data_IF_078205930725
#
_entry.id   IF_078205930725
#
_cell.length_a   1.000
_cell.length_b   1.000
_cell.length_c   1.000
_cell.angle_alpha   90.00
_cell.angle_beta   90.00
_cell.angle_gamma   90.00
#
_symmetry.space_group_name_H-M   'P 1'
#
loop_
_entity.id
_entity.type
_entity.pdbx_description
1 polymer ?
#
# COMPACT_ATOMS: atom_id res chain seq x y z
N UNK A 1 -35.01 16.86 25.77
CA UNK A 1 -35.06 15.51 25.63
C UNK A 1 -34.08 15.79 24.03
N UNK A 2 -33.89 17.08 23.42
CA UNK A 2 -33.09 17.08 21.99
C UNK A 2 -32.09 17.16 22.09
N UNK A 3 -30.68 17.49 23.58
CA UNK A 3 -29.58 17.76 23.75
C UNK A 3 -28.89 16.50 23.27
N UNK A 4 -29.17 15.07 23.38
CA UNK A 4 -29.50 13.65 23.44
C UNK A 4 -29.00 13.11 21.68
N UNK A 5 -29.84 13.91 20.77
CA UNK A 5 -30.02 13.43 19.33
C UNK A 5 -28.95 14.23 18.91
N UNK A 6 -28.52 15.28 18.85
CA UNK A 6 -27.82 16.32 18.72
C UNK A 6 -26.29 16.17 18.24
N UNK A 7 -26.30 14.85 19.50
CA UNK A 7 -24.90 14.65 19.82
C UNK A 7 -24.94 13.38 19.06
N UNK A 8 -25.69 12.38 18.05
CA UNK A 8 -25.40 11.56 17.87
C UNK A 8 -25.90 12.24 15.89
N UNK A 9 -26.19 13.74 15.74
CA UNK A 9 -26.15 14.09 14.28
C UNK A 9 -24.15 14.43 14.32
N UNK A 10 -23.73 14.42 14.79
CA UNK A 10 -22.21 15.04 14.77
C UNK A 10 -21.48 14.15 15.32
N UNK A 11 -21.66 12.66 16.23
CA UNK A 11 -21.57 11.47 16.08
C UNK A 11 -21.14 10.30 14.89
N UNK A 12 -22.16 10.52 14.07
CA UNK A 12 -22.26 9.99 12.53
C UNK A 12 -21.52 10.11 11.70
N UNK A 13 -21.28 11.62 11.12
CA UNK A 13 -20.00 11.65 10.19
C UNK A 13 -18.74 11.50 10.65
N UNK A 14 -18.28 11.64 11.89
CA UNK A 14 -16.93 11.27 12.30
C UNK A 14 -16.80 9.74 12.35
N UNK A 15 -18.25 8.65 12.76
CA UNK A 15 -17.90 7.68 12.98
C UNK A 15 -17.32 6.81 11.41
N UNK A 16 -18.59 7.72 10.58
CA UNK A 16 -18.40 7.46 9.24
C UNK A 16 -16.40 7.57 8.14
N UNK A 17 -16.32 8.57 8.84
CA UNK A 17 -14.85 8.97 8.41
C UNK A 17 -14.13 8.37 9.33
N UNK A 18 -13.83 7.84 10.47
CA UNK A 18 -13.22 6.69 11.07
C UNK A 18 -13.35 5.02 10.34
N UNK A 19 -14.69 4.86 9.71
CA UNK A 19 -14.86 3.77 9.14
C UNK A 19 -14.05 3.51 7.66
N UNK A 20 -13.96 4.81 6.98
CA UNK A 20 -13.71 4.97 5.54
C UNK A 20 -12.22 5.05 5.91
N UNK A 21 -11.22 5.69 6.94
CA UNK A 21 -9.99 5.76 6.85
C UNK A 21 -9.47 4.48 6.95
N UNK A 22 -10.54 3.54 8.08
CA UNK A 22 -10.17 1.68 8.61
C UNK A 22 -9.88 1.28 7.01
N UNK A 23 -11.45 1.28 6.35
CA UNK A 23 -11.02 0.78 5.25
C UNK A 23 -10.53 1.26 3.96
N UNK A 24 -9.66 2.50 3.44
CA UNK A 24 -8.78 2.51 2.77
C UNK A 24 -7.30 2.22 3.12
N UNK A 25 -6.92 2.47 4.79
CA UNK A 25 -5.81 1.59 4.89
C UNK A 25 -5.72 -0.02 4.71
N UNK A 26 -6.71 -0.55 5.27
CA UNK A 26 -6.59 -2.25 4.82
C UNK A 26 -6.89 -3.05 3.70
N UNK A 27 -7.80 -1.62 2.73
CA UNK A 27 -7.14 -1.67 1.23
C UNK A 27 -5.80 -1.52 0.76
N UNK A 28 -5.60 -0.89 0.84
CA UNK A 28 -3.97 -0.06 0.69
C UNK A 28 -2.95 -1.11 1.51
N UNK A 29 -3.00 -1.73 2.11
CA UNK A 29 -2.18 -3.14 3.45
C UNK A 29 -2.55 -4.33 1.94
N UNK A 30 -4.02 -4.24 1.76
CA UNK A 30 -4.09 -5.75 1.20
C UNK A 30 -3.66 -6.04 -0.17
N UNK A 31 -2.53 -6.77 -0.73
CA UNK A 31 -2.03 -6.99 -1.86
C UNK A 31 -2.97 -7.97 -2.59
N UNK A 32 -3.53 -7.62 -3.98
CA UNK A 32 -4.54 -7.95 -4.36
C UNK A 32 -3.62 -9.54 -5.11
N UNK A 33 -2.65 -9.26 -5.25
CA UNK A 33 -2.17 -11.08 -5.86
C UNK A 33 -2.32 -11.19 -7.45
N UNK A 34 -2.75 -9.60 -7.88
CA UNK A 34 -2.52 -9.44 -9.45
C UNK A 34 -1.69 -9.83 -10.40
N UNK A 35 -2.00 -9.84 -11.38
CA UNK A 35 -0.69 -9.85 -12.38
C UNK A 35 -0.45 -8.81 -13.14
N UNK A 36 0.85 -8.89 -13.68
CA UNK A 36 1.10 -7.29 -14.82
C UNK A 36 1.83 -7.80 -16.07
N UNK A 37 1.75 -6.96 -17.13
CA UNK A 37 2.61 -7.27 -18.18
C UNK A 37 4.57 -6.59 -18.00
N UNK A 38 4.23 -5.96 -16.67
CA UNK A 38 5.66 -4.84 -16.26
C UNK A 38 5.42 -4.54 -15.16
N UNK A 39 6.57 -4.64 -14.69
CA UNK A 39 6.95 -4.16 -13.49
C UNK A 39 8.03 -3.27 -12.91
N UNK A 40 7.61 -1.93 -12.39
CA UNK A 40 8.31 -0.80 -12.40
C UNK A 40 8.93 -0.68 -10.56
N UNK A 41 10.42 -0.52 -10.55
CA UNK A 41 10.70 -0.65 -9.72
C UNK A 41 11.40 0.70 -9.00
N UNK A 42 10.47 1.35 -7.98
CA UNK A 42 11.20 2.71 -8.25
C UNK A 42 12.18 2.95 -7.02
N UNK A 43 13.26 4.04 -7.43
CA UNK A 43 14.32 4.72 -6.94
C UNK A 43 15.25 4.16 -7.05
N UNK A 44 16.66 5.00 -7.33
CA UNK A 44 18.10 4.75 -7.74
C UNK A 44 19.09 4.93 -6.77
N UNK A 45 18.91 4.96 -5.43
CA UNK A 45 19.97 5.43 -4.45
C UNK A 45 20.81 4.48 -3.96
N UNK A 46 21.67 4.61 -4.23
CA UNK A 46 23.45 3.49 -4.20
C UNK A 46 24.11 4.72 -2.94
N UNK A 47 24.48 3.88 -2.22
CA UNK A 47 25.35 4.71 -1.14
C UNK A 47 26.87 4.38 -1.62
N UNK A 48 27.51 5.08 -1.07
CA UNK A 48 29.01 5.18 -1.70
C UNK A 48 30.27 3.94 -1.54
N UNK A 49 29.46 2.88 -0.65
CA UNK A 49 30.01 1.78 -0.30
C UNK A 49 29.29 0.90 -1.41
N UNK A 50 28.59 1.32 -2.34
CA UNK A 50 27.48 0.34 -3.46
C UNK A 50 26.79 -0.03 -3.18
N UNK A 51 26.24 -0.32 -1.47
CA UNK A 51 24.81 -0.37 -1.08
C UNK A 51 23.84 0.16 -1.93
N UNK A 52 22.76 -0.73 -1.86
CA UNK A 52 21.78 -0.08 -1.97
C UNK A 52 21.04 0.67 -0.76
N UNK A 53 19.88 1.83 -1.09
CA UNK A 53 19.62 2.45 0.48
C UNK A 53 18.44 1.49 0.71
N UNK A 54 18.27 0.88 2.51
CA UNK A 54 16.91 0.16 2.77
C UNK A 54 15.76 0.23 2.02
N UNK A 55 15.10 1.73 1.54
CA UNK A 55 13.95 1.23 0.92
C UNK A 55 14.29 0.85 -0.50
N UNK A 56 15.19 1.11 -1.38
CA UNK A 56 15.37 0.41 -2.41
C UNK A 56 16.16 -1.32 -2.05
N UNK A 57 16.52 -1.40 -1.32
CA UNK A 57 16.71 -3.08 -1.22
C UNK A 57 15.22 -3.94 -0.78
N UNK A 58 14.10 -2.72 -0.13
CA UNK A 58 13.10 -3.58 0.11
C UNK A 58 12.37 -3.74 -1.12
N UNK A 59 12.88 -2.42 -2.06
CA UNK A 59 11.56 -2.60 -3.58
C UNK A 59 12.46 -3.45 -4.32
N UNK A 60 13.14 -3.44 -4.08
CA UNK A 60 14.00 -5.03 -5.26
C UNK A 60 13.49 -6.43 -4.50
N UNK A 61 13.63 -6.40 -3.38
CA UNK A 61 13.17 -7.75 -2.91
C UNK A 61 11.86 -8.45 -3.09
N UNK A 62 10.88 -7.66 -2.80
CA UNK A 62 9.78 -7.48 -3.55
C UNK A 62 9.28 -7.65 -4.78
N UNK A 63 9.96 -6.86 -5.80
CA UNK A 63 10.44 -6.87 -6.81
C UNK A 63 10.50 -8.24 -7.42
N UNK A 64 11.67 -9.20 -6.73
CA UNK A 64 12.57 -10.74 -7.23
C UNK A 64 11.10 -11.28 -6.67
N UNK A 65 10.23 -10.80 -5.48
CA UNK A 65 9.51 -11.89 -5.30
C UNK A 65 8.25 -11.69 -6.27
N UNK A 66 7.86 -10.39 -6.87
CA UNK A 66 6.50 -11.08 -7.85
C UNK A 66 7.25 -11.47 -9.04
N UNK A 67 8.32 -11.04 -9.74
CA UNK A 67 8.82 -11.74 -10.86
C UNK A 67 9.41 -13.33 -10.37
N UNK A 68 10.11 -14.19 -9.83
CA UNK A 68 9.85 -15.20 -9.51
C UNK A 68 8.66 -15.91 -9.09
N UNK A 69 7.41 -15.32 -8.66
CA UNK A 69 6.32 -15.58 -8.39
C UNK A 69 5.34 -15.67 -9.58
N UNK A 70 5.80 -15.49 -11.20
CA UNK A 70 5.28 -15.44 -12.07
C UNK A 70 4.13 -14.11 -11.88
N UNK A 71 4.13 -13.22 -11.41
CA UNK A 71 2.55 -12.10 -11.23
C UNK A 71 3.09 -11.17 -12.29
N UNK A 72 4.74 -11.46 -13.39
CA UNK A 72 5.59 -10.32 -13.72
C UNK A 72 5.92 -10.95 -14.88
N UNK A 73 4.90 -10.56 -16.30
CA UNK A 73 5.82 -11.82 -17.58
C UNK A 73 7.01 -11.44 -17.85
N UNK A 74 7.54 -12.68 -17.71
CA UNK A 74 8.80 -12.89 -18.73
C UNK A 74 9.14 -12.32 -20.30
N UNK A 75 10.12 -11.40 -20.17
CA UNK A 75 10.10 -11.09 -21.50
C UNK A 75 11.89 -11.79 -22.07
N UNK A 76 11.26 -13.07 -22.64
CA UNK A 76 12.17 -14.07 -23.10
C UNK A 76 13.85 -13.97 -22.33
#
# INVERSE_FOLDING_TARGET
MMKNKLKYIFLLPVLWFFIHCVYIIADGLIDRQGKADIAVVLGNKVNEDGTLSDRLAARMDQSITLYTSGRVKRFW
#
